data_IF_612536977302
#
_entry.id   IF_612536977302
#
_cell.length_a   1.000
_cell.length_b   1.000
_cell.length_c   1.000
_cell.angle_alpha   90.00
_cell.angle_beta   90.00
_cell.angle_gamma   90.00
#
_symmetry.space_group_name_H-M   'P 1'
#
loop_
_entity.id
_entity.type
_entity.pdbx_description
1 polymer ?
#
# COMPACT_ATOMS: atom_id res chain seq x y z
N UNK A 1 -5.36 -0.97 20.72
CA UNK A 1 -5.30 -0.32 19.50
C UNK A 1 -4.17 -0.72 18.76
N UNK A 2 -4.44 -1.20 17.77
CA UNK A 2 -3.05 -1.56 17.26
C UNK A 2 -2.50 -0.99 16.13
N UNK A 3 -1.45 -0.99 15.20
CA UNK A 3 -0.95 -0.45 14.04
C UNK A 3 -0.48 -1.96 13.22
N UNK A 4 -0.54 -1.73 11.68
CA UNK A 4 -0.26 -3.07 11.29
C UNK A 4 0.52 -2.24 9.91
N UNK A 5 1.63 -2.63 9.54
CA UNK A 5 2.15 -2.35 8.67
C UNK A 5 2.75 -3.58 7.88
N UNK A 6 1.89 -3.93 6.42
CA UNK A 6 2.02 -4.96 5.58
C UNK A 6 3.08 -4.34 4.83
N UNK A 7 3.88 -5.33 4.21
CA UNK A 7 4.94 -5.16 3.38
C UNK A 7 6.38 -4.38 4.21
N UNK A 8 6.57 -4.33 5.26
CA UNK A 8 6.92 -3.88 6.49
C UNK A 8 8.61 -4.41 6.18
N UNK A 9 9.05 -5.30 4.97
CA UNK A 9 10.69 -5.63 5.16
C UNK A 9 11.07 -4.91 3.69
N UNK A 10 10.11 -4.04 3.18
CA UNK A 10 10.39 -3.55 2.16
C UNK A 10 11.01 -1.60 2.01
N UNK A 11 11.54 -1.20 1.23
CA UNK A 11 12.56 0.12 2.33
C UNK A 11 11.32 1.14 2.40
N UNK A 12 10.10 1.77 2.01
CA UNK A 12 9.40 2.50 2.82
C UNK A 12 8.62 1.64 3.89
N UNK A 13 8.19 0.53 3.63
CA UNK A 13 7.56 0.01 4.63
C UNK A 13 8.30 -0.22 6.03
N UNK A 14 9.81 -0.62 5.75
CA UNK A 14 10.19 -0.84 6.94
C UNK A 14 10.81 0.53 7.42
N UNK A 15 11.01 1.47 7.14
CA UNK A 15 11.54 2.70 7.59
C UNK A 15 10.05 3.32 8.11
N UNK A 16 8.96 2.94 7.89
CA UNK A 16 7.70 3.00 8.63
C UNK A 16 7.25 2.68 9.57
N UNK A 17 7.61 1.44 9.48
CA UNK A 17 7.73 -0.06 10.44
C UNK A 17 8.81 0.75 11.61
N UNK A 18 10.16 1.14 11.11
CA UNK A 18 10.82 1.54 12.44
C UNK A 18 10.52 2.58 12.93
N UNK A 19 9.67 3.68 12.53
CA UNK A 19 9.06 4.90 13.65
C UNK A 19 8.52 4.56 13.94
N UNK A 20 7.23 3.98 13.61
CA UNK A 20 6.16 3.30 14.64
C UNK A 20 6.39 2.42 15.65
N UNK A 21 7.50 1.51 15.88
CA UNK A 21 7.66 1.22 16.72
C UNK A 21 8.20 1.91 18.19
N UNK A 22 8.72 3.10 17.74
CA UNK A 22 9.36 4.14 18.63
C UNK A 22 8.08 5.17 19.17
N UNK A 23 6.61 4.96 18.69
CA UNK A 23 5.78 5.59 19.11
C UNK A 23 5.08 4.90 20.82
N UNK A 24 5.15 5.62 21.65
CA UNK A 24 4.47 4.88 22.94
C UNK A 24 2.99 5.13 22.85
N UNK A 25 2.43 5.33 22.05
CA UNK A 25 0.86 5.08 21.77
C UNK A 25 0.14 3.71 21.56
N UNK A 26 0.88 3.14 20.61
CA UNK A 26 -0.37 2.01 20.15
C UNK A 26 0.87 0.70 19.92
N UNK A 27 0.37 -0.06 20.07
CA UNK A 27 0.94 -1.47 19.31
C UNK A 27 1.27 -1.21 17.91
N UNK A 28 2.63 -1.81 17.40
CA UNK A 28 2.93 -1.80 15.94
C UNK A 28 2.85 -3.42 15.86
N UNK A 29 2.64 -4.42 14.43
CA UNK A 29 3.12 -5.54 14.07
C UNK A 29 3.08 -5.19 12.53
N UNK A 30 4.10 -5.92 12.13
CA UNK A 30 4.65 -6.37 11.11
C UNK A 30 4.12 -7.46 10.13
N UNK A 31 3.47 -7.40 9.00
CA UNK A 31 3.29 -8.65 8.02
C UNK A 31 3.99 -8.65 6.92
N UNK A 32 4.90 -9.55 6.86
CA UNK A 32 6.07 -9.40 5.70
C UNK A 32 6.51 -11.18 5.15
N UNK A 33 6.77 -11.19 4.34
CA UNK A 33 7.65 -12.82 3.54
C UNK A 33 8.96 -13.26 4.66
N UNK A 34 9.25 -11.80 5.35
CA UNK A 34 10.40 -12.23 6.29
C UNK A 34 9.70 -12.14 7.57
N UNK A 35 10.10 -12.65 8.51
CA UNK A 35 9.96 -12.18 9.97
C UNK A 35 10.51 -11.20 10.81
N UNK A 36 10.39 -10.06 11.57
CA UNK A 36 10.89 -9.20 11.70
C UNK A 36 11.48 -9.07 13.26
N UNK A 37 9.92 -9.60 13.80
CA UNK A 37 10.49 -9.76 15.59
C UNK A 37 9.02 -11.21 15.59
N UNK A 38 9.21 -11.52 17.17
CA UNK A 38 8.37 -13.02 17.23
C UNK A 38 7.61 -12.32 17.47
N UNK A 39 6.45 -11.37 17.74
CA UNK A 39 5.35 -10.59 17.82
C UNK A 39 4.43 -10.84 16.72
N UNK A 40 5.60 -10.28 14.97
CA UNK A 40 5.11 -10.26 13.70
C UNK A 40 4.64 -11.37 12.99
N UNK A 41 3.83 -11.23 11.69
CA UNK A 41 3.20 -12.09 11.50
C UNK A 41 4.93 -12.34 10.05
N UNK A 42 4.83 -13.54 9.68
CA UNK A 42 5.51 -13.82 8.20
C UNK A 42 4.16 -14.77 7.39
N UNK A 43 4.28 -13.91 6.56
CA UNK A 43 3.28 -14.59 5.28
C UNK A 43 3.82 -13.27 4.06
N UNK A 44 3.40 -14.77 3.05
CA UNK A 44 3.08 -13.86 1.81
C UNK A 44 1.80 -13.46 1.30
N UNK A 45 1.39 -12.14 1.49
CA UNK A 45 0.16 -11.80 1.17
C UNK A 45 -0.49 -12.02 -0.43
N UNK A 46 0.84 -12.29 -1.51
CA UNK A 46 0.09 -12.56 -2.84
C UNK A 46 -0.15 -14.00 -2.43
N UNK A 47 -0.17 -14.79 -2.10
CA UNK A 47 -0.46 -16.17 -1.59
C UNK A 47 -1.80 -16.50 -1.05
N UNK A 48 -3.03 -16.78 -1.89
CA UNK A 48 -4.57 -17.09 -1.16
C UNK A 48 -4.51 -17.90 0.13
N UNK A 49 -3.40 -18.91 0.12
CA UNK A 49 -4.01 -20.34 0.98
C UNK A 49 -3.26 -19.31 2.62
N UNK A 50 -3.00 -17.82 2.08
CA UNK A 50 -2.21 -17.57 3.64
C UNK A 50 -3.39 -16.57 4.16
N UNK A 51 -4.66 -16.30 3.78
CA UNK A 51 -5.54 -15.76 4.17
C UNK A 51 -5.98 -15.76 5.60
N UNK A 52 -6.82 -17.10 5.78
CA UNK A 52 -6.91 -17.56 6.79
C UNK A 52 -5.90 -17.28 7.91
N UNK A 53 -4.59 -17.58 7.83
CA UNK A 53 -3.54 -17.33 8.63
C UNK A 53 -3.34 -15.89 9.40
N UNK A 54 -3.52 -14.89 7.92
CA UNK A 54 -3.50 -13.43 8.52
C UNK A 54 -4.63 -13.41 9.69
N UNK A 55 -6.07 -14.05 8.64
CA UNK A 55 -7.17 -13.60 9.83
C UNK A 55 -6.80 -14.22 10.92
N UNK A 56 -6.60 -14.64 11.62
CA UNK A 56 -6.01 -15.48 12.78
C UNK A 56 -5.49 -14.69 13.56
N UNK A 57 -4.24 -13.99 13.09
CA UNK A 57 -3.23 -13.03 13.47
C UNK A 57 -4.22 -12.20 13.59
N UNK A 58 -4.67 -11.53 12.71
CA UNK A 58 -5.44 -10.15 12.77
C UNK A 58 -6.78 -10.09 14.01
N UNK A 59 -7.35 -11.05 14.11
CA UNK A 59 -8.34 -11.45 15.40
C UNK A 59 -7.94 -11.54 16.52
N UNK A 60 -6.54 -12.29 17.01
CA UNK A 60 -6.03 -11.63 17.87
C UNK A 60 -5.61 -10.27 18.21
N UNK A 61 -5.37 -8.97 17.44
CA UNK A 61 -4.96 -7.40 17.71
C UNK A 61 -6.44 -6.63 17.43
N UNK A 62 -6.67 -6.14 17.87
CA UNK A 62 -7.26 -4.84 17.67
C UNK A 62 -6.64 -3.85 16.49
N UNK A 63 -6.74 -3.88 15.89
CA UNK A 63 -6.32 -3.55 14.50
C UNK A 63 -7.31 -1.67 14.21
N UNK A 64 -6.56 -0.85 14.01
CA UNK A 64 -7.16 0.60 14.21
C UNK A 64 -6.48 1.02 13.35
N UNK A 65 -5.31 1.02 12.60
CA UNK A 65 -4.67 1.36 11.45
C UNK A 65 -3.69 0.23 10.64
N UNK A 66 -4.12 0.82 9.62
CA UNK A 66 -3.32 -0.26 8.61
C UNK A 66 -2.13 0.58 7.04
N UNK A 67 -1.12 0.22 6.88
CA UNK A 67 -0.53 0.39 6.30
C UNK A 67 0.00 -0.55 4.79
N UNK A 68 -0.58 -0.82 4.00
CA UNK A 68 -0.44 -1.68 3.21
C UNK A 68 0.73 -1.27 1.87
N UNK A 69 2.20 -1.86 2.05
CA UNK A 69 3.48 -1.17 1.37
C UNK A 69 3.66 -1.66 0.61
N UNK A 70 3.24 -3.20 0.36
CA UNK A 70 3.65 -4.21 -0.41
C UNK A 70 3.24 -3.62 -1.93
N UNK A 71 4.02 -4.39 -2.72
CA UNK A 71 4.19 -3.78 -4.25
C UNK A 71 5.71 -3.74 -5.16
N UNK A 72 5.86 -4.48 -6.23
CA UNK A 72 6.63 -4.23 -7.38
C UNK A 72 6.36 -3.41 -8.36
N UNK A 73 7.76 -2.77 -9.09
CA UNK A 73 7.82 -2.55 -10.22
C UNK A 73 8.64 -2.86 -11.53
N UNK A 74 9.74 -3.49 -10.59
CA UNK A 74 10.97 -4.41 -11.59
C UNK A 74 11.29 -5.27 -10.76
N UNK A 75 11.71 -6.00 -11.15
CA UNK A 75 12.58 -7.60 -10.74
C UNK A 75 13.34 -8.08 -11.82
N UNK A 76 14.82 -8.62 -11.72
CA UNK A 76 15.72 -9.27 -12.73
C UNK A 76 15.41 -8.13 -14.19
N UNK A 77 14.89 -8.73 -15.22
CA UNK A 77 15.31 -8.77 -16.43
C UNK A 77 13.91 -8.05 -16.36
N UNK A 78 12.68 -8.06 -15.72
CA UNK A 78 11.47 -7.46 -16.12
C UNK A 78 11.42 -6.17 -15.69
N UNK A 79 11.75 -4.74 -16.45
CA UNK A 79 11.65 -3.78 -16.50
C UNK A 79 10.80 -2.78 -16.69
N UNK A 80 10.20 -1.83 -16.27
CA UNK A 80 9.08 -1.41 -16.84
C UNK A 80 8.94 -1.03 -18.17
N UNK A 81 8.03 -1.61 -18.46
CA UNK A 81 8.12 -1.85 -20.62
C UNK A 81 7.34 0.09 -21.20
N UNK A 82 8.47 0.26 -22.19
CA UNK A 82 8.63 1.81 -22.77
C UNK A 82 7.64 1.70 -24.14
N UNK A 83 7.32 0.01 -24.47
CA UNK A 83 6.35 0.11 -25.78
C UNK A 83 5.48 -1.14 -25.72
N UNK A 84 4.54 -1.50 -26.75
CA UNK A 84 3.39 -2.29 -26.41
C UNK A 84 4.16 -3.73 -26.60
N UNK A 85 5.28 -4.36 -27.44
CA UNK A 85 5.88 -4.92 -28.45
C UNK A 85 7.01 -5.59 -26.89
N UNK A 86 7.01 -5.16 -25.42
CA UNK A 86 7.78 -5.55 -24.39
C UNK A 86 6.34 -5.97 -23.54
N UNK A 87 5.34 -6.16 -23.26
CA UNK A 87 4.70 -6.64 -22.60
C UNK A 87 4.59 -8.21 -22.74
N UNK A 88 4.72 -8.94 -21.22
CA UNK A 88 4.58 -10.15 -20.94
C UNK A 88 3.61 -10.93 -20.37
N UNK A 89 3.08 -11.55 -20.53
CA UNK A 89 1.98 -11.72 -19.72
C UNK A 89 2.35 -12.31 -18.51
N UNK A 90 3.39 -13.43 -18.21
CA UNK A 90 3.94 -13.66 -17.07
C UNK A 90 3.98 -12.45 -16.11
N UNK A 91 4.33 -11.11 -16.55
CA UNK A 91 5.04 -10.39 -15.60
C UNK A 91 4.06 -9.46 -15.01
N UNK A 92 2.50 -9.32 -15.93
CA UNK A 92 1.56 -9.01 -15.70
C UNK A 92 0.70 -9.65 -14.65
N UNK A 93 0.76 -11.05 -14.82
CA UNK A 93 0.25 -11.62 -13.44
C UNK A 93 0.69 -11.74 -12.32
N UNK A 94 2.35 -11.54 -12.52
CA UNK A 94 3.19 -11.12 -11.54
C UNK A 94 2.99 -10.22 -10.42
N UNK A 95 2.64 -9.12 -11.78
CA UNK A 95 2.82 -7.76 -11.11
C UNK A 95 1.18 -7.34 -10.23
N UNK A 96 -0.02 -8.11 -10.85
CA UNK A 96 -0.76 -8.07 -10.35
C UNK A 96 -1.00 -9.06 -9.26
N UNK A 97 -0.86 -9.92 -8.98
CA UNK A 97 -0.24 -11.13 -7.36
C UNK A 97 0.30 -9.82 -6.49
N UNK A 98 1.23 -8.95 -6.67
CA UNK A 98 2.00 -8.08 -6.13
C UNK A 98 1.46 -6.93 -6.03
N UNK A 99 1.17 -6.39 -6.53
CA UNK A 99 0.68 -4.98 -6.66
C UNK A 99 -0.97 -4.53 -6.04
N UNK A 100 -1.64 -6.00 -6.11
CA UNK A 100 -2.78 -6.05 -6.14
C UNK A 100 -3.63 -7.17 -5.14
N UNK A 101 -3.41 -7.99 -5.43
CA UNK A 101 -3.50 -9.31 -4.64
C UNK A 101 -3.35 -9.05 -3.39
N UNK A 102 -2.18 -8.76 -2.76
CA UNK A 102 -1.59 -8.45 -1.88
C UNK A 102 -2.60 -7.54 -0.87
N UNK A 103 -3.41 -6.24 -1.13
CA UNK A 103 -3.97 -5.43 -0.45
C UNK A 103 -5.45 -6.47 -0.36
N UNK A 104 -6.07 -7.21 -1.63
CA UNK A 104 -7.22 -7.74 -1.65
C UNK A 104 -7.08 -9.26 -0.68
N UNK A 105 -5.68 -9.90 -0.38
CA UNK A 105 -5.84 -10.62 0.33
C UNK A 105 -5.77 -10.14 2.06
N UNK A 106 -5.24 -8.98 1.77
CA UNK A 106 -5.32 -8.16 3.60
C UNK A 106 -6.24 -7.72 3.91
N UNK A 107 -7.25 -7.12 2.91
CA UNK A 107 -8.71 -7.02 3.19
C UNK A 107 -9.83 -8.53 2.94
N UNK A 108 -9.60 -9.12 2.57
CA UNK A 108 -10.33 -10.23 2.55
C UNK A 108 -10.33 -10.82 4.15
N UNK A 109 -8.85 -11.02 5.05
CA UNK A 109 -8.56 -11.18 5.97
C UNK A 109 -9.32 -10.33 7.24
N UNK A 110 -9.39 -9.58 6.99
CA UNK A 110 -10.13 -8.79 8.07
C UNK A 110 -11.59 -8.27 7.37
N UNK A 111 -12.10 -8.24 6.31
CA UNK A 111 -13.01 -7.96 6.46
C UNK A 111 -14.42 -8.80 7.61
N UNK A 112 -14.40 -10.16 7.79
CA UNK A 112 -15.10 -10.61 8.81
C UNK A 112 -14.81 -10.20 9.88
N UNK A 113 -13.96 -9.41 10.53
CA UNK A 113 -13.82 -9.26 11.65
C UNK A 113 -14.66 -7.82 11.55
N UNK A 114 -14.74 -6.79 10.93
CA UNK A 114 -15.43 -5.63 10.94
C UNK A 114 -16.43 -5.91 11.27
N UNK A 115 -17.28 -4.91 12.42
CA UNK A 115 -18.69 -4.78 12.61
C UNK A 115 -18.82 -2.95 12.82
N UNK A 116 -20.04 -2.65 12.76
CA UNK A 116 -20.54 -1.28 13.07
C UNK A 116 -19.94 -0.16 13.69
N UNK A 117 -18.83 -0.55 14.82
CA UNK A 117 -18.68 -0.22 15.24
C UNK A 117 -17.00 0.15 15.58
N UNK A 118 -16.72 -0.69 14.53
CA UNK A 118 -15.07 -0.95 14.06
C UNK A 118 -14.54 0.61 13.61
N UNK A 119 -13.47 1.11 14.23
CA UNK A 119 -12.93 2.04 13.54
C UNK A 119 -11.49 2.23 13.14
N UNK A 120 -11.58 1.61 11.67
CA UNK A 120 -10.38 1.79 11.07
C UNK A 120 -10.01 2.95 10.37
N UNK A 121 -8.72 3.14 9.85
CA UNK A 121 -7.98 3.94 8.92
C UNK A 121 -7.00 2.93 8.03
N UNK A 122 -7.39 2.96 6.75
CA UNK A 122 -6.61 2.25 6.14
C UNK A 122 -5.91 3.00 4.81
N UNK A 123 -4.28 3.17 4.27
CA UNK A 123 -3.94 3.59 3.73
C UNK A 123 -3.11 2.73 2.64
N UNK A 124 -3.14 2.20 1.65
CA UNK A 124 -2.50 1.23 0.63
C UNK A 124 -1.35 2.27 -0.39
N UNK A 125 -0.46 2.00 -0.59
CA UNK A 125 0.60 3.07 -1.29
C UNK A 125 0.17 2.14 -2.75
N UNK A 126 -0.23 2.78 -3.43
CA UNK A 126 0.01 2.98 -5.09
C UNK A 126 0.41 4.36 -5.56
N UNK A 127 0.23 5.07 -6.74
CA UNK A 127 1.18 5.36 -7.39
C UNK A 127 0.46 6.60 -8.71
N UNK A 128 0.79 8.19 -8.44
CA UNK A 128 0.53 9.01 -9.64
C UNK A 128 0.40 8.05 -10.60
N UNK A 129 1.46 7.20 -11.42
CA UNK A 129 1.39 6.77 -12.27
C UNK A 129 -0.18 5.82 -12.55
N UNK A 130 -0.50 5.32 -11.59
CA UNK A 130 -1.95 4.46 -11.95
C UNK A 130 -3.73 5.51 -11.80
N UNK A 131 -2.99 6.67 -12.23
CA UNK A 131 -4.10 7.27 -12.77
C UNK A 131 -4.49 7.67 -14.20
N UNK A 132 -5.65 7.64 -14.64
CA UNK A 132 -6.28 7.85 -15.92
C UNK A 132 -5.91 8.71 -16.43
N UNK A 133 -6.10 9.72 -15.93
CA UNK A 133 -6.35 11.16 -16.38
C UNK A 133 -4.92 12.06 -16.36
N UNK A 134 -3.77 11.66 -15.24
CA UNK A 134 -2.57 11.93 -15.36
C UNK A 134 -1.71 11.56 -16.24
N UNK A 135 -2.13 10.70 -17.16
CA UNK A 135 -1.48 9.45 -17.95
C UNK A 135 -1.05 10.36 -19.24
N UNK A 136 -0.11 11.11 -19.67
CA UNK A 136 0.67 12.06 -21.11
C UNK A 136 1.46 11.29 -21.12
N UNK A 137 2.22 10.87 -20.72
CA UNK A 137 3.56 10.34 -20.92
C UNK A 137 3.53 8.64 -21.78
N UNK A 138 2.79 7.62 -21.12
CA UNK A 138 2.17 6.29 -21.47
C UNK A 138 3.55 5.61 -21.06
N UNK A 139 3.93 4.64 -21.31
CA UNK A 139 5.10 3.14 -20.75
C UNK A 139 4.35 2.88 -19.48
N UNK A 140 5.24 1.86 -19.14
CA UNK A 140 5.32 1.39 -17.94
C UNK A 140 3.87 0.34 -18.25
N UNK A 141 3.62 -0.89 -19.02
CA UNK A 141 2.14 -0.89 -18.72
C UNK A 141 1.34 -1.61 -17.69
N UNK A 142 2.37 -2.99 -17.21
CA UNK A 142 2.41 -3.68 -16.28
C UNK A 142 2.20 -2.87 -15.20
N UNK A 143 3.39 -1.33 -14.40
CA UNK A 143 2.95 -0.69 -13.76
C UNK A 143 1.42 0.13 -13.41
N UNK A 144 1.50 1.06 -14.66
CA UNK A 144 0.27 1.72 -14.48
C UNK A 144 -1.32 0.88 -14.47
N UNK A 145 -1.05 -0.15 -15.34
CA UNK A 145 -2.32 -1.05 -15.07
C UNK A 145 -2.84 -1.69 -13.52
N UNK A 146 -1.95 -2.42 -13.12
CA UNK A 146 -1.85 -2.61 -11.13
C UNK A 146 -2.21 -1.34 -11.07
N UNK A 147 -1.51 -0.62 -10.92
CA UNK A 147 -1.80 0.65 -9.63
C UNK A 147 -3.40 1.39 -10.07
N UNK A 148 -3.75 1.41 -11.14
CA UNK A 148 -5.00 1.68 -11.76
C UNK A 148 -5.99 0.84 -11.24
N UNK A 149 -5.58 -0.50 -11.26
CA UNK A 149 -6.54 -1.74 -10.46
C UNK A 149 -6.69 -1.55 -9.16
N UNK A 150 -5.53 -0.87 -8.26
CA UNK A 150 -5.30 -1.19 -7.07
C UNK A 150 -6.18 -0.10 -6.45
N UNK A 151 -6.00 1.24 -7.49
CA UNK A 151 -7.35 2.20 -7.02
C UNK A 151 -8.57 2.28 -7.26
N UNK A 152 -8.72 1.78 -7.97
CA UNK A 152 -9.98 0.80 -8.01
C UNK A 152 -10.89 -0.11 -7.19
N UNK A 153 -10.06 -0.73 -6.36
CA UNK A 153 -10.01 -1.99 -5.68
C UNK A 153 -10.07 -1.30 -4.43
N UNK A 154 -9.62 -0.40 -4.22
CA UNK A 154 -9.66 0.36 -2.99
C UNK A 154 -10.69 1.70 -2.87
N UNK A 155 -11.37 2.25 -4.01
CA UNK A 155 -12.61 2.95 -4.50
C UNK A 155 -14.07 1.82 -3.93
N UNK A 156 -13.72 0.12 -4.40
CA UNK A 156 -14.50 -0.39 -4.25
C UNK A 156 -14.80 -0.36 -2.59
N UNK A 157 -13.61 -1.15 -1.92
CA UNK A 157 -13.31 -1.08 -0.60
C UNK A 157 -14.18 -0.25 0.62
N UNK A 158 -13.91 1.32 -0.06
CA UNK A 158 -14.75 2.08 0.71
C UNK A 158 -15.97 2.44 0.46
N UNK A 159 -16.62 1.84 -0.70
CA UNK A 159 -18.36 1.51 -1.02
C UNK A 159 -18.37 0.77 0.17
N UNK A 160 -18.11 -0.60 0.52
CA UNK A 160 -18.43 -1.23 0.84
C UNK A 160 -18.29 -1.09 2.17
N UNK A 161 -16.98 -1.08 3.04
CA UNK A 161 -16.56 -0.63 3.94
C UNK A 161 -17.48 0.50 5.32
N UNK A 162 -17.76 1.29 4.26
CA UNK A 162 -18.44 2.50 4.39
C UNK A 162 -20.31 1.85 4.85
N UNK A 163 -20.58 1.05 4.44
CA UNK A 163 -21.57 0.31 4.51
C UNK A 163 -21.75 -0.53 6.00
N UNK A 164 -20.84 -1.17 6.16
CA UNK A 164 -20.11 -1.66 7.39
C UNK A 164 -20.22 -0.55 8.61
N UNK A 165 -19.52 0.47 8.69
CA UNK A 165 -18.99 1.57 9.70
C UNK A 165 -18.88 2.98 9.17
N UNK A 166 -19.68 3.87 9.45
CA UNK A 166 -19.37 4.99 9.32
C UNK A 166 -18.32 5.44 9.73
N UNK A 167 -17.26 4.96 10.25
CA UNK A 167 -15.55 5.12 11.45
C UNK A 167 -14.57 4.75 10.54
N UNK A 168 -14.92 3.84 9.45
CA UNK A 168 -13.90 3.13 8.44
C UNK A 168 -13.68 3.89 7.33
N UNK A 169 -12.10 4.57 7.23
CA UNK A 169 -11.25 5.53 6.24
C UNK A 169 -10.59 4.37 5.55
N UNK A 170 -10.56 4.26 3.98
CA UNK A 170 -10.01 3.58 3.38
C UNK A 170 -9.35 4.93 2.16
N UNK A 171 -8.27 4.35 1.78
CA UNK A 171 -7.91 5.53 0.89
C UNK A 171 -6.55 4.98 0.18
N UNK A 172 -6.03 5.30 -1.18
CA UNK A 172 -4.93 5.28 -1.81
C UNK A 172 -3.83 6.27 -1.40
N UNK A 173 -2.71 6.13 -1.90
CA UNK A 173 -1.91 7.27 -1.66
C UNK A 173 -0.65 6.87 -2.76
N UNK A 174 -0.05 8.28 -3.34
CA UNK A 174 1.00 8.31 -3.98
C UNK A 174 2.27 8.77 -3.20
N UNK A 175 3.00 8.00 -2.72
CA UNK A 175 3.78 8.24 -1.86
C UNK A 175 5.27 9.54 -1.89
N UNK A 176 4.95 9.76 -3.12
CA UNK A 176 6.15 10.72 -3.76
C UNK A 176 7.23 9.70 -4.63
N UNK A 177 8.53 9.86 -4.82
CA UNK A 177 9.66 9.31 -5.49
C UNK A 177 10.38 9.62 -4.29
N UNK A 178 10.05 7.94 -3.53
CA UNK A 178 11.65 7.57 -2.51
C UNK A 178 12.72 7.07 -2.98
N UNK A 179 13.76 7.25 -2.00
CA UNK A 179 15.24 6.92 -2.23
C UNK A 179 14.70 5.24 -2.05
N UNK A 180 14.95 4.23 -3.01
CA UNK A 180 14.48 3.02 -2.71
C UNK A 180 14.89 1.51 -3.86
N UNK A 181 15.40 0.43 -3.51
CA UNK A 181 15.73 -0.45 -4.48
C UNK A 181 14.56 -0.31 -5.83
N UNK A 182 13.09 -0.15 -5.29
CA UNK A 182 12.56 -0.01 -6.35
C UNK A 182 12.47 1.15 -7.26
N UNK A 183 12.94 2.30 -6.76
CA UNK A 183 13.10 3.33 -7.39
C UNK A 183 14.35 3.91 -8.28
N UNK A 184 15.57 3.37 -7.60
CA UNK A 184 16.78 3.08 -8.02
C UNK A 184 17.22 3.01 -9.41
N UNK A 185 16.82 2.59 -10.00
CA UNK A 185 17.23 2.50 -11.70
C UNK A 185 16.45 3.79 -12.13
N UNK A 186 15.26 4.23 -11.91
CA UNK A 186 14.65 5.38 -12.53
C UNK A 186 15.09 6.87 -11.97
N UNK A 187 16.01 7.02 -10.76
CA UNK A 187 16.39 7.93 -10.40
C UNK A 187 17.45 8.99 -10.74
N UNK A 188 17.91 8.89 -11.98
CA UNK A 188 18.98 9.58 -12.86
C UNK A 188 18.19 11.00 -13.52
N UNK A 189 16.84 10.79 -13.35
CA UNK A 189 16.54 12.29 -13.79
C UNK A 189 15.41 13.13 -13.34
N UNK A 190 15.51 12.21 -11.81
CA UNK A 190 15.11 12.72 -10.74
C UNK A 190 16.08 14.03 -10.24
N UNK A 191 14.86 15.38 -10.37
CA UNK A 191 15.97 16.43 -9.38
C UNK A 191 15.98 16.30 -7.80
N UNK A 192 17.05 16.45 -7.13
CA UNK A 192 16.96 15.99 -5.67
C UNK A 192 16.14 16.78 -4.93
N UNK A 193 15.48 17.58 -4.93
CA UNK A 193 14.43 18.12 -4.42
C UNK A 193 13.18 16.94 -4.47
N UNK A 194 12.89 16.11 -5.58
CA UNK A 194 12.19 15.26 -5.69
C UNK A 194 12.56 14.04 -5.37
N UNK A 195 13.20 13.51 -4.65
CA UNK A 195 13.74 12.16 -4.20
C UNK A 195 13.86 12.44 -2.80
N UNK A 196 12.80 11.81 -2.07
CA UNK A 196 12.77 11.98 -0.65
C UNK A 196 13.44 10.54 -0.29
N UNK A 197 14.33 10.41 1.21
CA UNK A 197 14.32 9.36 1.80
C UNK A 197 13.49 8.63 2.38
N UNK A 198 13.53 7.29 2.66
CA UNK A 198 12.45 6.92 3.17
C UNK A 198 11.93 6.62 4.50
N UNK A 199 12.91 7.35 5.34
CA UNK A 199 12.46 8.15 6.53
C UNK A 199 11.19 9.70 6.37
N UNK A 200 12.02 10.36 5.83
CA UNK A 200 10.82 11.46 4.76
C UNK A 200 9.44 10.82 4.45
N UNK A 201 9.58 10.04 3.96
CA UNK A 201 8.26 9.32 3.00
C UNK A 201 7.69 8.63 4.26
N UNK A 202 7.98 7.87 5.56
CA UNK A 202 7.46 7.28 6.39
C UNK A 202 6.77 8.29 7.21
N UNK A 203 7.53 9.65 7.27
CA UNK A 203 6.56 10.94 8.59
C UNK A 203 5.65 11.37 7.59
N UNK A 204 5.68 11.59 5.96
CA UNK A 204 4.38 12.02 5.68
C UNK A 204 3.36 10.88 5.29
N UNK A 205 3.63 9.55 5.28
CA UNK A 205 2.47 8.47 5.44
C UNK A 205 1.77 8.44 6.65
N UNK A 206 2.37 8.57 8.19
CA UNK A 206 2.28 8.82 9.21
C UNK A 206 1.43 10.31 9.87
N UNK A 207 1.60 11.58 8.75
CA UNK A 207 1.04 12.81 8.60
C UNK A 207 -0.19 12.40 8.18
N UNK A 208 -0.39 11.51 6.76
CA UNK A 208 -1.45 11.68 6.41
C UNK A 208 -2.60 11.07 6.83
N UNK A 209 -1.91 9.35 7.34
CA UNK A 209 -2.46 8.88 8.07
C UNK A 209 -3.56 9.22 9.59
N UNK A 210 -2.94 9.97 10.43
CA UNK A 210 -3.49 11.13 11.40
C UNK A 210 -4.84 11.87 10.92
N UNK A 211 -4.00 12.15 9.60
CA UNK A 211 -5.00 13.49 9.27
C UNK A 211 -6.14 13.01 7.99
N UNK A 212 -6.56 11.89 7.92
CA UNK A 212 -7.03 10.84 7.48
C UNK A 212 -8.47 11.08 7.50
N UNK A 213 -9.08 11.71 6.61
CA UNK A 213 -10.72 11.97 7.12
C UNK A 213 -11.86 12.10 5.99
N UNK A 214 -12.93 11.72 6.08
CA UNK A 214 -14.53 11.67 5.30
C UNK A 214 -14.24 11.85 3.96
N UNK A 215 -13.22 13.33 3.80
CA UNK A 215 -13.57 14.12 2.40
C UNK A 215 -12.43 13.13 1.44
N UNK A 216 -10.95 12.71 1.80
CA UNK A 216 -10.27 11.67 1.48
C UNK A 216 -10.37 10.18 1.39
N UNK A 217 -11.62 9.76 1.64
CA UNK A 217 -11.91 8.36 1.72
C UNK A 217 -12.39 7.93 0.42
N UNK A 218 -11.96 6.88 -0.24
CA UNK A 218 -12.01 6.28 -1.63
C UNK A 218 -11.69 7.27 -2.53
N UNK A 219 -10.55 7.61 -2.48
CA UNK A 219 -9.26 8.67 -3.05
C UNK A 219 -8.25 8.18 -3.26
N UNK A 220 -7.52 8.47 -4.30
CA UNK A 220 -6.26 8.56 -4.85
C UNK A 220 -5.39 9.97 -3.79
N UNK A 221 -4.66 9.89 -2.64
CA UNK A 221 -4.02 11.22 -2.60
C UNK A 221 -2.38 11.37 -2.60
N UNK A 222 -2.34 12.29 -2.98
CA UNK A 222 -0.91 12.46 -2.66
C UNK A 222 0.08 12.55 -2.20
N UNK A 223 1.32 12.64 -1.53
CA UNK A 223 2.49 12.69 -0.34
C UNK A 223 1.67 13.63 0.68
N UNK A 224 1.41 14.74 0.28
CA UNK A 224 0.83 15.81 1.03
C UNK A 224 -0.59 15.51 1.87
N UNK A 225 -1.39 14.78 1.29
CA UNK A 225 -2.93 14.38 1.50
C UNK A 225 -4.04 14.97 0.52
N UNK A 226 -3.12 15.45 -0.77
CA UNK A 226 -3.98 16.43 -1.30
C UNK A 226 -4.52 15.39 -2.05
N UNK A 227 -5.94 15.55 -2.82
CA UNK A 227 -6.25 14.53 -3.70
C UNK A 227 -5.46 14.53 -4.91
N UNK A 228 -5.56 13.72 -5.63
CA UNK A 228 -4.93 13.01 -6.83
C UNK A 228 -6.35 12.86 -7.63
N UNK A 229 -6.32 12.99 -9.32
CA UNK A 229 -7.32 12.59 -10.41
C UNK A 229 -7.36 10.97 -10.12
N UNK A 230 -8.49 10.49 -10.51
CA UNK A 230 -8.02 9.00 -11.04
C UNK A 230 -7.52 8.55 -12.14
#
# INVERSE_FOLDING_TARGET
MSIVVAGASGGIGHALFKQLIHQPTKQVYAISRQKLRECDLQADLSDPDQIDHVREFLDHIQVSEIYCCAGVLHEDINMPEKMLSQIRDEWIYKSLSQNVMTHVHLAQALAPILNKNYDLKWLSLSAKVGSLEDNSLGGWYSYRMTKAALNMFIKNLSIEWARKSSNILVASIHPGTTDSELSKPFQRNISPENLYSAEQTADRLIAVMNNLSKHQHGKLLNWDGQLLPY
#
